data_IF_479529030333
#
_entry.id   IF_479529030333
#
_cell.length_a   1.000
_cell.length_b   1.000
_cell.length_c   1.000
_cell.angle_alpha   90.00
_cell.angle_beta   90.00
_cell.angle_gamma   90.00
#
_symmetry.space_group_name_H-M   'P 1'
#
loop_
_entity.id
_entity.type
_entity.pdbx_description
1 polymer ?
#
# COMPACT_ATOMS: atom_id res chain seq x y z
N UNK A 1 14.02 4.92 -13.73
CA UNK A 1 12.57 4.53 -13.06
C UNK A 1 12.07 4.09 -14.32
N UNK A 2 10.73 3.06 -14.45
CA UNK A 2 10.01 2.55 -15.10
C UNK A 2 8.53 2.71 -14.86
N UNK A 3 7.44 3.16 -15.27
CA UNK A 3 6.50 3.54 -14.92
C UNK A 3 5.14 2.87 -15.52
N UNK A 4 4.31 1.59 -15.31
CA UNK A 4 3.56 1.25 -16.07
C UNK A 4 2.09 1.19 -15.84
N UNK A 5 0.92 1.31 -16.16
CA UNK A 5 -0.42 1.45 -16.40
C UNK A 5 -1.07 3.18 -15.18
N UNK A 6 -0.14 4.29 -16.06
CA UNK A 6 -0.43 4.93 -15.49
C UNK A 6 -1.79 5.49 -16.47
N UNK A 7 -2.42 5.20 -16.98
CA UNK A 7 -3.65 5.24 -17.89
C UNK A 7 -5.05 4.62 -16.43
N UNK A 8 -4.41 3.98 -15.38
CA UNK A 8 -5.41 3.74 -14.16
C UNK A 8 -5.37 4.06 -13.42
N UNK A 9 -4.32 5.52 -13.55
CA UNK A 9 -4.55 6.45 -12.39
C UNK A 9 -5.81 7.70 -12.85
N UNK A 10 -6.38 8.07 -11.94
CA UNK A 10 -7.85 8.77 -12.04
C UNK A 10 -7.39 9.71 -11.08
N UNK A 11 -7.54 11.40 -11.66
CA UNK A 11 -7.78 12.91 -10.79
C UNK A 11 -8.89 13.59 -10.44
N UNK A 12 -10.04 12.54 -10.45
CA UNK A 12 -11.05 13.24 -10.12
C UNK A 12 -11.73 12.46 -9.01
N UNK A 13 -11.15 10.84 -8.58
CA UNK A 13 -11.86 10.21 -7.79
C UNK A 13 -10.29 9.75 -6.66
N UNK A 14 -10.98 10.21 -5.08
CA UNK A 14 -9.94 9.40 -4.61
C UNK A 14 -10.11 8.02 -4.25
N UNK A 15 -8.70 7.62 -4.17
CA UNK A 15 -9.22 6.13 -4.11
C UNK A 15 -7.74 4.73 -3.39
N UNK A 16 -7.79 4.02 -2.57
CA UNK A 16 -7.20 3.21 -2.36
C UNK A 16 -6.07 2.14 -2.86
N UNK A 17 -4.88 3.01 -2.58
CA UNK A 17 -3.83 2.44 -3.53
C UNK A 17 -3.17 1.47 -2.22
N UNK A 18 -3.18 0.14 -2.84
CA UNK A 18 -2.01 -0.86 -2.30
C UNK A 18 -1.24 -1.27 -2.61
N UNK A 19 -0.11 -1.63 -2.02
CA UNK A 19 1.12 -2.21 -2.83
C UNK A 19 1.70 -2.81 -1.85
N UNK A 20 2.99 -3.40 -2.56
CA UNK A 20 4.02 -4.76 -1.72
C UNK A 20 5.12 -3.54 -1.06
N UNK A 21 5.68 -3.36 -0.30
CA UNK A 21 6.82 -2.79 0.92
C UNK A 21 8.06 -3.55 0.98
N UNK A 22 9.20 -2.89 0.09
CA UNK A 22 10.73 -3.56 0.14
C UNK A 22 11.39 -2.57 1.20
N UNK A 23 11.45 -1.17 0.40
CA UNK A 23 12.12 -0.15 0.84
C UNK A 23 11.57 0.82 1.43
N UNK A 24 12.54 1.75 2.19
CA UNK A 24 11.78 3.68 2.25
C UNK A 24 11.54 4.06 0.88
N UNK A 25 12.36 3.49 -0.20
CA UNK A 25 12.06 4.31 -1.66
C UNK A 25 10.75 3.87 -2.11
N UNK A 26 10.23 3.21 -1.72
CA UNK A 26 8.76 2.42 -2.26
C UNK A 26 8.00 4.06 -2.12
N UNK A 27 8.33 4.74 -1.05
CA UNK A 27 7.25 5.87 -0.61
C UNK A 27 7.66 7.11 -1.75
N UNK A 28 9.07 7.05 -1.88
CA UNK A 28 10.17 8.50 -2.42
C UNK A 28 9.54 8.15 -3.70
N UNK A 29 9.26 7.45 -4.36
CA UNK A 29 9.47 7.23 -5.68
C UNK A 29 7.96 7.17 -5.97
N UNK A 30 7.12 6.31 -5.43
CA UNK A 30 5.70 6.22 -5.99
C UNK A 30 5.22 7.85 -5.36
N UNK A 31 5.34 8.26 -4.42
CA UNK A 31 4.75 9.57 -4.12
C UNK A 31 4.02 10.75 -5.33
N UNK A 32 5.44 11.13 -5.99
CA UNK A 32 5.16 12.15 -7.11
C UNK A 32 5.12 11.22 -8.32
N UNK A 33 4.09 10.23 -8.33
CA UNK A 33 3.74 9.72 -9.56
C UNK A 33 1.65 9.88 -9.23
N UNK A 34 1.52 9.70 -7.90
CA UNK A 34 0.33 10.21 -7.70
C UNK A 34 -0.55 11.15 -7.93
N UNK A 35 -1.37 10.94 -8.58
CA UNK A 35 -2.47 12.11 -8.89
C UNK A 35 -2.92 12.85 -7.74
N UNK A 36 -3.51 14.07 -7.43
CA UNK A 36 -3.97 14.64 -6.23
C UNK A 36 -3.00 14.67 -5.04
N UNK A 37 -3.97 14.81 -4.20
CA UNK A 37 -3.87 14.30 -2.72
C UNK A 37 -3.68 12.99 -2.35
N UNK A 38 -2.68 12.82 -1.45
CA UNK A 38 -2.42 11.38 -1.18
C UNK A 38 -1.87 11.37 -0.14
N UNK A 39 -2.96 10.91 1.31
CA UNK A 39 -1.61 10.16 2.46
C UNK A 39 -1.59 8.88 2.64
N UNK A 40 -0.38 9.01 3.50
CA UNK A 40 0.39 7.23 3.38
C UNK A 40 0.09 6.73 4.88
N UNK A 41 -0.32 5.43 4.97
CA UNK A 41 -0.58 4.71 5.62
C UNK A 41 0.93 4.43 7.02
N UNK A 42 1.48 5.37 7.88
CA UNK A 42 2.66 5.04 8.75
C UNK A 42 2.95 4.39 9.21
N UNK A 43 3.99 3.38 9.93
CA UNK A 43 4.09 3.22 11.50
C UNK A 43 4.08 4.22 12.48
N UNK A 44 3.35 4.10 13.79
CA UNK A 44 4.23 5.04 14.54
C UNK A 44 5.10 5.55 15.18
N UNK A 45 6.12 4.74 15.25
CA UNK A 45 7.58 4.91 15.43
C UNK A 45 8.29 5.88 14.89
N UNK A 46 7.71 6.07 13.37
CA UNK A 46 8.06 7.08 12.28
C UNK A 46 7.85 8.82 12.79
N UNK A 47 6.79 8.89 13.87
CA UNK A 47 6.36 9.93 14.26
C UNK A 47 7.70 10.68 15.00
N UNK A 48 8.75 9.49 15.57
CA UNK A 48 9.54 10.09 16.48
C UNK A 48 10.73 10.18 15.36
N UNK A 49 10.83 10.00 14.56
CA UNK A 49 12.15 10.35 13.51
C UNK A 49 11.50 11.78 12.83
N UNK A 50 12.49 13.29 12.97
CA UNK A 50 11.97 14.43 13.04
C UNK A 50 11.94 15.13 11.45
N UNK A 51 12.12 14.83 10.63
CA UNK A 51 12.57 14.42 9.49
C UNK A 51 11.74 14.23 8.67
N UNK A 52 11.35 12.94 8.86
CA UNK A 52 10.55 12.20 8.16
C UNK A 52 9.60 12.30 8.41
N UNK A 53 9.28 12.62 10.00
CA UNK A 53 7.65 12.96 10.70
C UNK A 53 7.10 14.22 10.18
N UNK A 54 8.25 15.41 9.86
CA UNK A 54 7.44 16.64 9.36
C UNK A 54 7.21 16.40 7.84
N UNK A 55 8.07 15.33 7.08
CA UNK A 55 7.38 15.16 5.48
C UNK A 55 6.02 14.51 5.75
N UNK A 56 6.01 13.19 6.56
CA UNK A 56 4.86 12.69 6.80
C UNK A 56 3.76 13.67 6.79
N UNK A 57 3.31 14.56 7.83
CA UNK A 57 2.48 15.57 7.99
C UNK A 57 2.31 15.84 7.01
N UNK A 58 3.36 16.87 6.42
CA UNK A 58 2.72 17.55 4.55
C UNK A 58 2.25 16.90 3.87
N UNK A 59 2.13 15.69 3.85
CA UNK A 59 1.68 14.72 2.88
C UNK A 59 0.32 13.63 3.28
N UNK A 60 -0.42 14.42 4.50
CA UNK A 60 -1.37 13.90 4.61
C UNK A 60 -1.62 11.99 5.63
N UNK A 61 -0.04 12.00 5.61
CA UNK A 61 0.63 10.87 6.13
C UNK A 61 -0.43 10.54 7.47
N UNK A 62 -1.11 9.23 8.44
CA UNK A 62 -1.45 8.55 9.08
C UNK A 62 -0.54 7.82 9.65
N UNK A 63 -0.30 7.93 11.23
CA UNK A 63 0.81 7.20 12.17
C UNK A 63 -0.17 6.30 12.65
N UNK A 64 -0.22 4.80 12.24
CA UNK A 64 -0.79 3.37 13.07
C UNK A 64 -0.32 2.77 14.01
N UNK A 65 -0.71 2.83 15.41
CA UNK A 65 0.00 2.04 16.31
C UNK A 65 -1.05 0.70 16.25
N UNK A 66 -0.25 -0.35 15.71
CA UNK A 66 -0.65 -1.99 15.58
C UNK A 66 -0.47 -2.41 17.16
N UNK A 67 0.01 -2.35 17.76
CA UNK A 67 0.09 -2.52 19.11
C UNK A 67 -1.59 -1.97 19.99
N UNK A 68 -1.77 -1.33 20.22
CA UNK A 68 -3.25 -0.45 20.33
C UNK A 68 -4.69 -0.67 19.18
N UNK A 69 -5.25 -1.68 19.12
CA UNK A 69 -6.44 -2.10 18.51
C UNK A 69 -7.71 -0.67 18.22
N UNK A 70 -7.49 0.00 19.41
CA UNK A 70 -8.70 1.24 19.58
C UNK A 70 -7.69 2.48 19.09
N UNK A 71 -6.22 2.39 19.01
CA UNK A 71 -5.95 4.00 18.31
C UNK A 71 -5.56 3.20 16.74
N UNK A 72 -5.63 1.86 16.46
CA UNK A 72 -5.52 1.73 14.88
C UNK A 72 -6.64 1.57 14.08
N UNK A 73 -7.85 1.25 14.91
CA UNK A 73 -9.58 1.50 14.53
C UNK A 73 -9.36 2.85 13.91
N UNK A 74 -9.15 3.82 15.30
CA UNK A 74 -9.17 5.61 15.12
C UNK A 74 -8.73 5.84 13.54
N UNK A 75 -7.53 5.49 13.41
CA UNK A 75 -6.49 5.78 12.11
C UNK A 75 -7.54 5.30 11.06
N UNK A 76 -7.67 4.06 10.64
CA UNK A 76 -8.56 3.55 9.75
C UNK A 76 -10.27 4.57 9.45
N UNK A 77 -10.36 4.88 10.72
CA UNK A 77 -11.72 5.41 10.54
C UNK A 77 -11.09 7.41 9.87
N UNK A 78 -10.05 7.83 10.45
CA UNK A 78 -10.09 8.83 9.61
C UNK A 78 -9.22 8.83 7.85
N UNK A 79 -8.36 7.89 8.36
CA UNK A 79 -8.39 7.13 6.20
C UNK A 79 -9.67 6.77 5.88
N UNK A 80 -10.77 6.55 6.05
CA UNK A 80 -11.91 6.39 5.47
C UNK A 80 -12.62 7.87 5.45
N UNK A 81 -12.26 8.98 6.47
CA UNK A 81 -12.58 10.49 6.66
C UNK A 81 -11.98 11.29 4.90
N UNK A 82 -10.70 10.87 4.94
CA UNK A 82 -9.95 11.41 3.89
C UNK A 82 -10.71 11.11 2.72
N UNK A 83 -10.71 10.11 2.39
CA UNK A 83 -11.30 9.40 1.10
C UNK A 83 -12.55 10.47 0.77
N UNK A 84 -13.13 10.21 1.64
CA UNK A 84 -14.70 10.70 1.39
C UNK A 84 -14.43 12.31 1.34
N UNK A 85 -13.28 13.12 1.79
CA UNK A 85 -13.10 14.53 1.56
C UNK A 85 -12.66 14.60 0.29
N UNK A 86 -12.16 13.53 -0.90
CA UNK A 86 -11.23 13.48 -1.96
C UNK A 86 -10.03 13.42 -1.72
N UNK A 87 -9.17 13.00 -0.59
CA UNK A 87 -7.81 12.48 -0.19
C UNK A 87 -7.45 10.89 -0.64
N UNK A 88 -6.78 10.88 -1.16
CA UNK A 88 -6.67 9.24 -1.51
C UNK A 88 -5.41 8.76 -0.71
N UNK A 89 -5.91 7.55 -0.09
CA UNK A 89 -4.69 7.11 0.76
C UNK A 89 -3.94 5.85 0.14
N UNK A 90 -2.54 5.93 0.47
CA UNK A 90 -1.59 4.64 -0.16
C UNK A 90 -1.56 3.81 1.51
N UNK A 91 -1.23 2.27 1.19
CA UNK A 91 -1.49 1.44 1.91
C UNK A 91 -0.55 0.50 2.14
N UNK A 92 0.45 -0.10 2.67
CA UNK A 92 0.93 -1.11 2.70
C UNK A 92 0.37 -2.20 3.51
N UNK A 93 -0.13 -3.15 3.01
CA UNK A 93 -1.33 -3.90 3.74
C UNK A 93 -0.39 -5.10 4.51
N UNK A 94 1.05 -5.40 4.06
CA UNK A 94 1.92 -6.46 4.80
C UNK A 94 2.44 -5.90 5.98
N UNK A 95 2.48 -4.34 6.46
CA UNK A 95 2.70 -3.75 7.37
C UNK A 95 3.65 -3.77 7.73
N UNK A 96 4.85 -4.58 7.26
CA UNK A 96 6.32 -4.40 7.55
C UNK A 96 7.09 -4.57 6.06
N UNK A 97 8.55 -3.73 5.87
CA UNK A 97 8.99 -4.45 4.46
C UNK A 97 9.66 -5.71 4.47
N UNK A 98 9.84 -6.36 3.38
CA UNK A 98 9.77 -8.01 3.68
C UNK A 98 11.47 -8.08 3.20
N UNK A 99 11.90 -8.94 3.75
CA UNK A 99 13.32 -9.26 3.88
C UNK A 99 13.75 -9.81 2.32
N UNK A 100 13.35 -10.29 2.07
CA UNK A 100 13.59 -11.64 0.99
C UNK A 100 13.17 -11.20 -0.37
N UNK A 101 12.33 -10.26 -0.57
CA UNK A 101 11.71 -9.89 -1.70
C UNK A 101 10.01 -10.44 -2.11
N UNK A 102 9.91 -11.79 -0.98
CA UNK A 102 8.77 -12.33 -1.60
C UNK A 102 7.48 -11.27 -1.07
N UNK A 103 6.13 -11.55 -1.60
CA UNK A 103 4.95 -10.64 -0.67
C UNK A 103 4.80 -11.57 0.31
N UNK A 104 4.29 -10.60 1.24
CA UNK A 104 4.07 -10.55 2.73
C UNK A 104 2.11 -11.51 2.23
N UNK A 105 1.79 -11.40 3.46
CA UNK A 105 0.17 -11.96 3.91
C UNK A 105 -0.15 -9.91 4.07
N UNK A 106 -1.32 -10.01 3.24
CA UNK A 106 -2.28 -8.53 3.14
C UNK A 106 -3.33 -8.37 4.31
N UNK A 107 -2.93 -7.89 5.03
CA UNK A 107 -4.12 -7.52 6.40
C UNK A 107 -4.77 -7.00 6.01
N UNK A 108 -6.37 -7.84 6.30
CA UNK A 108 -7.77 -7.20 5.85
C UNK A 108 -8.01 -6.20 6.43
N UNK A 109 -7.59 -5.23 7.47
CA UNK A 109 -7.97 -4.21 8.19
C UNK A 109 -7.59 -3.18 7.40
N UNK A 110 -6.55 -3.49 6.11
CA UNK A 110 -6.16 -2.63 5.32
C UNK A 110 -7.40 -2.01 4.37
N UNK A 111 -8.48 -2.67 4.06
CA UNK A 111 -9.06 -2.79 2.77
C UNK A 111 -10.57 -2.44 3.46
N UNK A 112 -10.68 -1.89 5.05
CA UNK A 112 -11.84 -1.52 5.54
C UNK A 112 -12.09 -0.33 4.71
N UNK A 113 -11.03 0.46 4.35
CA UNK A 113 -10.92 2.29 3.58
C UNK A 113 -12.09 1.85 2.77
N UNK A 114 -11.43 0.92 1.78
CA UNK A 114 -11.79 1.40 0.58
C UNK A 114 -13.37 0.77 0.56
N UNK A 115 -14.25 -0.80 1.39
CA UNK A 115 -15.26 -0.93 1.57
C UNK A 115 -16.39 -0.07 2.37
N UNK A 116 -15.81 0.88 3.66
CA UNK A 116 -16.58 1.68 3.94
C UNK A 116 -16.95 3.59 3.23
N UNK A 117 -15.50 3.78 2.52
CA UNK A 117 -15.56 4.44 2.17
C UNK A 117 -16.30 4.76 0.27
N UNK A 118 -16.59 3.53 0.30
CA UNK A 118 -16.97 2.96 -1.90
C UNK A 118 -15.87 3.28 -2.52
N UNK A 119 -14.54 3.25 -2.22
CA UNK A 119 -13.89 3.74 -3.06
C UNK A 119 -13.35 2.99 -4.13
N UNK A 120 -12.89 2.92 -5.19
CA UNK A 120 -11.73 1.87 -5.88
C UNK A 120 -10.27 1.68 -5.26
N UNK A 121 -10.04 0.31 -5.33
CA UNK A 121 -8.61 -0.12 -4.78
C UNK A 121 -8.23 0.21 -6.04
N UNK A 122 -6.52 0.56 -5.95
CA UNK A 122 -5.75 0.37 -6.94
C UNK A 122 -4.39 -0.22 -6.86
N UNK A 123 -4.23 -1.48 -7.15
CA UNK A 123 -3.20 -2.20 -6.67
C UNK A 123 -1.55 -1.97 -7.35
N UNK A 124 -0.83 -1.92 -6.89
CA UNK A 124 0.45 -1.33 -7.24
C UNK A 124 1.49 -2.28 -6.80
N UNK A 125 2.21 -2.65 -7.94
CA UNK A 125 3.50 -3.00 -7.98
C UNK A 125 4.77 -2.46 -7.79
N UNK A 126 5.60 -2.66 -6.79
CA UNK A 126 7.38 -1.88 -6.41
C UNK A 126 8.13 -2.82 -6.86
N UNK A 127 9.16 -3.18 -7.89
CA UNK A 127 10.24 -3.89 -7.82
C UNK A 127 11.21 -3.14 -8.19
N UNK A 128 12.54 -4.19 -7.22
CA UNK A 128 13.92 -3.74 -7.27
C UNK A 128 14.42 -2.57 -6.45
N UNK A 129 13.33 -1.57 -5.62
CA UNK A 129 13.34 -0.72 -4.57
C UNK A 129 14.57 -1.18 -3.43
N UNK A 130 14.46 -2.20 -2.87
CA UNK A 130 15.05 -3.26 -1.79
C UNK A 130 16.87 -3.31 -2.31
N UNK A 131 17.26 -2.65 -3.53
CA UNK A 131 18.34 -2.86 -4.11
C UNK A 131 19.04 -2.03 -4.30
N UNK A 132 18.63 -0.66 -4.09
CA UNK A 132 19.18 0.64 -3.95
C UNK A 132 19.96 0.99 -2.63
N UNK A 133 19.29 0.19 -2.08
CA UNK A 133 20.45 0.08 -0.79
C UNK A 133 20.99 -1.21 0.17
N UNK A 134 20.30 -2.39 -0.02
CA UNK A 134 20.42 -3.45 0.52
C UNK A 134 21.21 -4.18 0.29
N UNK A 135 21.91 -4.36 -1.15
CA UNK A 135 23.59 -4.90 -1.48
C UNK A 135 24.85 -3.52 -1.07
N UNK A 136 24.61 -2.30 -0.70
CA UNK A 136 25.86 -1.35 -0.80
C UNK A 136 25.30 -0.31 0.02
N UNK A 137 25.15 -0.48 1.47
CA UNK A 137 25.02 0.03 2.66
C UNK A 137 26.52 0.53 2.63
N UNK A 138 26.48 1.50 3.56
CA UNK A 138 25.59 2.70 3.48
C UNK A 138 25.53 3.73 2.20
N UNK A 139 25.75 2.85 0.39
CA UNK A 139 26.11 3.80 -0.28
C UNK A 139 24.14 3.51 -1.20
N UNK A 140 24.09 4.58 -2.11
CA UNK A 140 23.06 4.35 -2.62
C UNK A 140 23.81 4.00 -3.97
N UNK A 141 22.72 3.11 -4.99
CA UNK A 141 23.05 2.80 -6.16
C UNK A 141 22.33 2.69 -7.26
N UNK A 142 22.45 3.22 -8.35
CA UNK A 142 21.84 3.03 -9.80
C UNK A 142 20.77 1.99 -9.97
N UNK A 143 19.94 1.70 -9.75
CA UNK A 143 19.10 0.50 -9.93
C UNK A 143 17.93 0.86 -10.49
N UNK A 144 17.34 -0.36 -11.63
CA UNK A 144 16.43 0.14 -12.42
C UNK A 144 15.05 -0.48 -11.74
N UNK A 145 14.20 0.66 -11.29
CA UNK A 145 12.85 0.47 -10.39
C UNK A 145 11.85 0.16 -11.38
N UNK A 146 11.16 -0.91 -11.22
CA UNK A 146 9.76 -1.03 -11.76
C UNK A 146 8.76 -0.04 -11.11
N UNK A 147 7.73 0.52 -11.36
CA UNK A 147 6.34 0.94 -10.48
C UNK A 147 5.14 0.77 -11.35
N UNK A 148 4.23 -0.65 -11.36
CA UNK A 148 3.32 -0.70 -11.94
C UNK A 148 1.84 -0.52 -11.55
N UNK A 149 0.77 0.32 -12.14
CA UNK A 149 -0.68 0.96 -11.15
C UNK A 149 -1.50 -0.17 -12.23
N UNK A 150 -2.16 -1.67 -11.38
CA UNK A 150 -2.93 -2.39 -11.62
C UNK A 150 -4.46 -1.44 -12.06
N UNK A 151 -4.81 -2.41 -12.73
CA UNK A 151 -6.66 -2.05 -13.29
C UNK A 151 -7.38 -1.41 -11.91
N UNK A 152 -8.24 -0.47 -11.77
CA UNK A 152 -9.08 -0.42 -10.29
C UNK A 152 -9.90 -1.24 -10.34
N UNK A 153 -9.85 -1.98 -9.07
CA UNK A 153 -10.76 -3.01 -8.68
C UNK A 153 -12.20 -2.12 -7.59
N UNK A 154 -13.24 -2.28 -8.18
CA UNK A 154 -14.63 -1.84 -7.21
C UNK A 154 -15.10 -3.03 -7.05
N UNK A 155 -15.28 -2.30 -5.10
CA UNK A 155 -15.42 -3.43 -4.32
C UNK A 155 -17.08 -4.58 -4.56
N UNK A 156 -17.39 -3.18 -5.07
CA UNK A 156 -19.01 -3.11 -5.36
C UNK A 156 -19.43 -4.47 -6.31
N UNK A 157 -18.19 -4.43 -7.19
CA UNK A 157 -18.43 -5.43 -8.23
C UNK A 157 -18.14 -6.90 -8.26
N UNK A 158 -17.49 -6.96 -7.24
CA UNK A 158 -16.21 -8.09 -6.83
C UNK A 158 -18.05 -9.50 -5.92
N UNK A 159 -17.29 -10.57 -6.74
CA UNK A 159 -18.50 -11.60 -6.26
C UNK A 159 -18.10 -11.81 -4.96
N UNK A 160 -19.37 -12.14 -4.32
CA UNK A 160 -19.43 -12.36 -2.73
C UNK A 160 -18.30 -13.29 -2.04
N UNK A 161 -18.03 -13.91 -2.39
CA UNK A 161 -16.72 -14.86 -2.02
C UNK A 161 -15.65 -13.77 -2.27
N UNK A 162 -14.92 -13.23 -2.94
CA UNK A 162 -13.83 -12.43 -3.14
C UNK A 162 -14.40 -10.97 -2.31
N UNK A 163 -15.68 -10.99 -1.73
CA UNK A 163 -15.29 -9.50 -1.03
C UNK A 163 -15.35 -10.11 0.65
N UNK A 164 -15.71 -11.28 1.01
CA UNK A 164 -15.34 -12.32 2.24
C UNK A 164 -14.04 -11.88 2.32
N UNK A 165 -12.88 -12.17 1.30
CA UNK A 165 -11.47 -12.46 0.72
C UNK A 165 -10.84 -11.62 0.34
N UNK A 166 -10.72 -10.29 0.19
CA UNK A 166 -10.53 -9.01 -0.41
C UNK A 166 -8.84 -8.92 -0.06
N UNK A 167 -8.59 -9.31 1.19
CA UNK A 167 -7.26 -9.33 1.26
C UNK A 167 -5.99 -10.25 0.34
N UNK A 168 -6.46 -11.63 0.58
CA UNK A 168 -6.16 -12.58 -0.31
C UNK A 168 -6.33 -12.02 -1.89
N UNK A 169 -7.54 -11.79 -2.51
CA UNK A 169 -7.73 -11.44 -3.41
C UNK A 169 -6.34 -10.63 -3.98
N UNK A 170 -6.81 -9.06 -4.13
CA UNK A 170 -5.72 -8.12 -4.06
C UNK A 170 -3.95 -8.57 -4.10
N UNK A 171 -4.15 -9.02 -2.59
CA UNK A 171 -2.35 -9.72 -3.02
C UNK A 171 -2.43 -10.67 -3.99
N UNK A 172 -3.22 -11.52 -4.82
CA UNK A 172 -2.96 -12.55 -5.73
C UNK A 172 -2.61 -11.35 -6.88
N UNK A 173 -3.85 -10.66 -6.91
CA UNK A 173 -3.69 -9.69 -8.07
C UNK A 173 -1.48 -8.52 -7.95
N UNK A 174 -1.47 -8.27 -7.25
CA UNK A 174 -0.23 -7.53 -6.89
C UNK A 174 1.00 -8.43 -6.98
N UNK A 175 0.68 -10.32 -6.35
CA UNK A 175 1.31 -10.90 -6.55
C UNK A 175 1.61 -11.36 -8.29
N UNK A 176 0.98 -11.17 -9.34
CA UNK A 176 0.89 -12.11 -10.87
C UNK A 176 1.27 -10.54 -11.09
N UNK A 177 1.39 -9.43 -10.72
CA UNK A 177 1.72 -8.09 -11.19
C UNK A 177 3.40 -8.34 -11.17
N UNK A 178 4.01 -8.82 -10.20
CA UNK A 178 5.38 -9.17 -9.69
C UNK A 178 6.05 -10.49 -10.27
N UNK A 179 4.96 -11.18 -10.74
CA UNK A 179 5.73 -12.68 -11.03
C UNK A 179 5.83 -13.20 -10.25
N UNK A 180 5.27 -13.43 -9.21
CA UNK A 180 5.33 -14.26 -7.60
C UNK A 180 3.84 -15.01 -7.53
N UNK A 181 4.28 -16.14 -7.29
CA UNK A 181 3.31 -17.25 -6.46
C UNK A 181 3.25 -16.72 -5.29
N UNK A 182 1.64 -16.41 -4.61
CA UNK A 182 1.32 -16.81 -3.37
C UNK A 182 1.44 -18.06 -2.51
N UNK A 183 1.96 -18.25 -1.73
CA UNK A 183 1.91 -19.65 -1.45
C UNK A 183 0.93 -19.63 -0.12
N UNK A 184 -0.64 -20.60 -0.95
CA UNK A 184 -1.35 -20.48 -0.13
C UNK A 184 -1.40 -21.16 1.50
N UNK A 185 -1.50 -20.64 2.44
CA UNK A 185 -1.66 -20.97 3.81
C UNK A 185 -2.53 -21.85 3.58
N UNK A 186 -2.80 -23.26 3.65
CA UNK A 186 -3.66 -24.64 3.99
C UNK A 186 -3.51 -24.31 5.39
N UNK A 187 -4.96 -23.91 5.73
CA UNK A 187 -4.94 -23.90 7.22
C UNK A 187 -5.25 -24.99 7.16
N UNK A 188 -4.47 -25.75 8.30
CA UNK A 188 -4.23 -27.05 9.26
C UNK A 188 -5.80 -27.00 9.68
N UNK A 189 -6.50 -28.03 9.64
CA UNK A 189 -7.84 -28.41 10.36
C UNK A 189 -7.28 -28.47 11.65
N UNK A 190 -7.93 -28.06 12.56
CA UNK A 190 -8.34 -28.28 13.97
C UNK A 190 -8.61 -29.37 14.32
#
# INVERSE_FOLDING_TARGET
LEVRGQENLKEDQAVLYIGNHASIFDVILVYPLLPGLTGFLAKKELNHVPILNLWLRRIDGLFLDRTDPKQGLQTILTAIDYVKKGVSIFIFPEGTRTKDGKLGEFKAGSFKVATRAKCPIIPVAIENTADIVRKHMPFVHTTHVIITFGKPILVEELAPEEKKHIGPYVQNVVAKMLNQEVEEKVKKPE
#
